data_IF_280557922855
#
_entry.id   IF_280557922855
#
_cell.length_a   1.000
_cell.length_b   1.000
_cell.length_c   1.000
_cell.angle_alpha   90.00
_cell.angle_beta   90.00
_cell.angle_gamma   90.00
#
_symmetry.space_group_name_H-M   'P 1'
#
loop_
_entity.id
_entity.type
_entity.pdbx_description
1 polymer ?
#
# COMPACT_ATOMS: atom_id res chain seq x y z
N UNK A 1 29.27 -4.03 -1.99
CA UNK A 1 28.36 -3.04 -1.11
C UNK A 1 27.17 -2.59 -1.93
N UNK A 2 27.42 -2.14 -3.15
CA UNK A 2 26.01 -1.39 -3.81
C UNK A 2 25.33 -2.67 -3.92
N UNK A 3 25.80 -3.83 -4.84
CA UNK A 3 24.94 -4.94 -4.93
C UNK A 3 24.09 -5.33 -3.55
N UNK A 4 24.45 -5.34 -2.74
CA UNK A 4 23.58 -6.03 -1.36
C UNK A 4 23.29 -5.19 -0.75
N UNK A 5 22.99 -3.65 -0.90
CA UNK A 5 21.94 -3.07 -0.71
C UNK A 5 20.85 -2.96 -1.71
N UNK A 6 21.23 -2.74 -3.35
CA UNK A 6 20.33 -3.16 -4.34
C UNK A 6 19.59 -4.52 -3.87
N UNK A 7 20.00 -5.29 -3.73
CA UNK A 7 19.06 -6.69 -3.15
C UNK A 7 18.58 -6.70 -1.95
N UNK A 8 18.97 -5.93 -0.64
CA UNK A 8 17.92 -5.88 -0.19
C UNK A 8 17.03 -4.60 0.18
N UNK A 9 16.99 -3.93 -1.27
CA UNK A 9 15.95 -2.96 -1.35
C UNK A 9 14.78 -3.66 -2.02
N UNK A 10 15.12 -4.49 -3.16
CA UNK A 10 14.44 -5.43 -3.96
C UNK A 10 13.53 -6.48 -3.10
N UNK A 11 14.45 -6.78 -2.24
CA UNK A 11 13.41 -7.41 -1.29
C UNK A 11 12.57 -7.16 -0.42
N UNK A 12 12.86 -6.12 0.03
CA UNK A 12 12.37 -5.14 0.72
C UNK A 12 11.08 -4.33 0.02
N UNK A 13 11.36 -4.05 -0.97
CA UNK A 13 10.05 -3.75 -1.83
C UNK A 13 9.02 -4.94 -2.32
N UNK A 14 9.32 -6.07 -2.23
CA UNK A 14 8.78 -7.46 -3.09
C UNK A 14 7.99 -7.88 -1.30
N UNK A 15 8.06 -7.52 -0.63
CA UNK A 15 7.46 -7.88 0.79
C UNK A 15 6.44 -6.95 0.78
N UNK A 16 6.61 -5.78 0.64
CA UNK A 16 6.03 -4.56 0.62
C UNK A 16 4.74 -4.57 -0.19
N UNK A 17 5.08 -5.25 -1.14
CA UNK A 17 4.41 -5.66 -2.19
C UNK A 17 2.98 -6.60 -2.31
N UNK A 18 3.97 -7.72 -1.54
CA UNK A 18 2.73 -8.77 -1.09
C UNK A 18 1.76 -8.51 0.56
N UNK A 19 2.34 -7.66 1.06
CA UNK A 19 1.46 -7.32 2.29
C UNK A 19 0.60 -5.59 1.89
N UNK A 20 0.78 -5.51 0.59
CA UNK A 20 -0.18 -4.65 0.18
C UNK A 20 -1.34 -5.29 -0.49
N UNK A 21 -0.78 -6.16 -1.25
CA UNK A 21 -1.93 -7.36 -1.93
C UNK A 21 -2.67 -8.01 -0.89
N UNK A 22 -2.20 -8.76 0.28
CA UNK A 22 -2.81 -9.22 1.15
C UNK A 22 -4.33 -8.48 2.24
N UNK A 23 -3.41 -7.08 2.50
CA UNK A 23 -4.18 -6.18 3.14
C UNK A 23 -5.67 -5.64 2.36
N UNK A 24 -5.43 -5.73 1.46
CA UNK A 24 -6.23 -4.99 0.09
C UNK A 24 -7.46 -5.75 0.09
N UNK A 25 -7.04 -7.53 0.16
CA UNK A 25 -7.78 -8.53 0.04
C UNK A 25 -8.63 -8.40 1.41
N UNK A 26 -7.72 -8.59 2.24
CA UNK A 26 -8.71 -8.61 3.94
C UNK A 26 -9.85 -7.74 4.00
N UNK A 27 -9.00 -6.45 3.73
CA UNK A 27 -10.12 -5.16 3.75
C UNK A 27 -11.51 -5.48 2.74
N UNK A 28 -11.54 -6.20 1.64
CA UNK A 28 -11.91 -6.22 0.57
C UNK A 28 -13.96 -7.66 1.44
N UNK A 29 -12.55 -8.69 2.02
CA UNK A 29 -13.07 -9.62 2.65
C UNK A 29 -14.33 -8.98 3.98
N UNK A 30 -13.53 -7.95 4.45
CA UNK A 30 -14.30 -7.52 5.65
C UNK A 30 -15.68 -6.97 5.35
N UNK A 31 -15.40 -5.60 3.70
CA UNK A 31 -16.14 -5.04 3.09
C UNK A 31 -17.65 -5.92 2.91
N UNK A 32 -17.11 -7.32 2.26
CA UNK A 32 -18.18 -7.78 1.90
C UNK A 32 -18.87 -8.42 2.87
N UNK A 33 -18.53 -8.89 4.10
CA UNK A 33 -18.99 -9.75 5.28
C UNK A 33 -20.00 -8.53 6.05
N UNK A 34 -19.99 -7.36 5.61
CA UNK A 34 -20.76 -6.38 6.16
C UNK A 34 -20.68 -5.75 7.69
N UNK A 35 -19.63 -6.28 8.30
CA UNK A 35 -19.31 -6.20 9.35
C UNK A 35 -18.20 -5.12 9.78
N UNK A 36 -18.13 -4.55 10.94
CA UNK A 36 -17.15 -3.36 10.89
C UNK A 36 -15.53 -3.35 10.82
N UNK A 37 -15.27 -2.66 9.41
CA UNK A 37 -13.96 -3.14 8.74
C UNK A 37 -13.21 -1.95 8.97
N UNK A 38 -13.46 -1.37 9.84
CA UNK A 38 -12.15 0.12 10.00
C UNK A 38 -11.56 -0.53 10.53
N UNK A 39 -10.63 -1.59 10.85
CA UNK A 39 -9.44 -1.80 11.27
C UNK A 39 -8.73 -2.49 9.59
N UNK A 40 -9.20 -3.19 9.23
CA UNK A 40 -8.88 -3.88 7.68
C UNK A 40 -8.68 -2.81 6.77
N UNK A 41 -9.00 -1.35 7.15
CA UNK A 41 -9.30 -0.19 6.19
C UNK A 41 -7.79 0.20 6.68
N UNK A 42 -8.37 0.65 7.81
CA UNK A 42 -6.44 1.27 8.30
C UNK A 42 -5.30 0.66 8.18
N UNK A 43 -5.82 -0.43 8.19
CA UNK A 43 -3.96 -1.77 7.55
C UNK A 43 -3.93 -1.78 6.47
N UNK A 44 -5.23 -1.64 5.25
CA UNK A 44 -4.81 -1.40 4.21
C UNK A 44 -4.59 -0.14 3.58
N UNK A 45 -4.52 1.27 4.25
CA UNK A 45 -3.98 2.48 4.38
C UNK A 45 -2.72 2.45 4.25
N UNK A 46 -2.16 1.92 5.45
CA UNK A 46 -1.30 2.15 6.18
C UNK A 46 0.16 0.78 4.83
N UNK A 47 -0.51 -0.02 4.83
CA UNK A 47 0.38 -1.10 3.91
C UNK A 47 0.25 -0.06 2.09
N UNK A 48 -0.48 0.46 2.15
CA UNK A 48 -0.36 1.16 0.43
C UNK A 48 0.88 1.88 0.52
N UNK A 49 0.29 3.28 1.60
CA UNK A 49 1.32 4.27 1.88
C UNK A 49 2.63 3.55 2.05
N UNK A 50 2.97 2.94 2.78
CA UNK A 50 4.49 2.45 3.15
C UNK A 50 5.20 1.72 1.65
N UNK A 51 4.39 1.53 1.20
CA UNK A 51 4.72 0.91 0.06
C UNK A 51 5.03 2.06 -1.28
N UNK A 52 4.39 3.04 -0.89
CA UNK A 52 4.19 4.02 -2.05
C UNK A 52 5.59 5.32 -2.01
N UNK A 53 5.60 5.22 -0.45
CA UNK A 53 6.85 6.05 -0.40
C UNK A 53 7.98 5.25 -0.69
N UNK A 54 8.50 4.28 0.02
CA UNK A 54 9.28 3.02 -0.43
C UNK A 54 9.71 2.91 -1.85
N UNK A 55 8.63 2.94 -3.23
CA UNK A 55 8.72 3.54 -4.18
C UNK A 55 9.27 4.79 -4.67
N UNK A 56 8.28 5.80 -3.86
CA UNK A 56 9.19 7.33 -4.31
C UNK A 56 10.43 7.34 -4.09
N UNK A 57 10.86 6.41 -2.71
CA UNK A 57 12.62 6.87 -2.36
C UNK A 57 12.90 6.07 -3.36
N UNK A 58 12.91 5.07 -4.18
CA UNK A 58 13.73 4.08 -5.46
C UNK A 58 13.46 4.83 -6.43
N UNK A 59 13.05 5.81 -7.19
CA UNK A 59 12.92 6.80 -7.88
C UNK A 59 12.08 6.46 -9.17
N UNK A 60 10.47 5.17 -8.40
CA UNK A 60 9.64 4.72 -8.37
C UNK A 60 8.26 5.11 -8.59
N UNK A 61 7.83 6.42 -9.63
CA UNK A 61 6.90 7.45 -8.99
C UNK A 61 5.50 7.32 -9.44
N UNK A 62 5.02 6.42 -10.28
CA UNK A 62 4.04 6.16 -11.25
C UNK A 62 2.83 5.49 -9.88
N UNK A 63 2.95 6.62 -9.45
CA UNK A 63 1.77 6.21 -8.45
C UNK A 63 -0.24 5.67 -8.77
N UNK A 64 -0.23 6.60 -9.90
CA UNK A 64 -1.69 6.07 -10.84
C UNK A 64 -1.36 4.49 -11.13
N UNK A 65 -0.53 4.46 -12.01
CA UNK A 65 0.07 2.98 -12.63
C UNK A 65 -0.70 1.71 -10.97
N UNK A 66 0.31 2.07 -9.72
CA UNK A 66 -0.13 1.24 -8.62
C UNK A 66 -1.44 1.14 -8.12
N UNK A 67 -1.95 2.85 -8.73
CA UNK A 67 -3.71 2.47 -7.72
C UNK A 67 -4.43 1.32 -9.07
N UNK A 68 -3.79 1.50 -10.12
CA UNK A 68 -5.15 0.81 -10.79
C UNK A 68 -4.51 -0.46 -10.76
N UNK A 69 -2.96 -0.94 -10.60
CA UNK A 69 -2.60 -2.47 -10.63
C UNK A 69 -2.98 -2.92 -9.37
N UNK A 70 -2.96 -2.47 -8.31
CA UNK A 70 -3.42 -2.90 -7.32
C UNK A 70 -5.21 -3.05 -6.96
N UNK A 71 -5.77 -2.00 -7.89
CA UNK A 71 -7.08 -1.88 -8.02
C UNK A 71 -7.64 -1.03 -6.63
N UNK A 72 -7.11 -0.45 -6.36
CA UNK A 72 -6.97 0.56 -4.83
C UNK A 72 -7.93 0.74 -4.40
N UNK A 73 -9.21 0.87 -3.49
CA UNK A 73 -10.26 0.93 -3.15
C UNK A 73 -10.70 2.24 -2.56
N UNK A 74 -11.54 2.53 -3.32
CA UNK A 74 -12.16 4.20 -2.99
C UNK A 74 -11.81 4.73 -1.38
N UNK A 75 -12.37 3.72 -0.66
CA UNK A 75 -12.08 4.13 0.57
C UNK A 75 -10.83 4.32 1.49
N UNK A 76 -9.25 3.32 0.74
CA UNK A 76 -8.39 3.41 0.75
C UNK A 76 -7.75 4.62 0.76
N UNK A 77 -8.04 5.51 -0.95
CA UNK A 77 -7.98 6.78 -1.61
C UNK A 77 -8.42 7.62 -0.68
N UNK A 78 -9.12 7.75 -0.08
CA UNK A 78 -9.77 9.14 0.41
C UNK A 78 -9.15 9.11 1.71
N UNK A 79 -8.85 8.13 2.40
CA UNK A 79 -7.66 8.18 3.46
C UNK A 79 -6.17 8.68 3.36
N UNK A 80 -5.94 7.96 2.63
CA UNK A 80 -4.58 8.42 1.70
C UNK A 80 -4.52 10.00 1.74
N UNK A 81 -5.09 10.11 0.99
CA UNK A 81 -5.74 11.78 0.83
C UNK A 81 -5.72 12.72 2.05
N UNK A 82 -6.11 11.81 3.27
CA UNK A 82 -6.20 12.78 4.17
C UNK A 82 -5.45 12.66 5.01
N UNK A 83 -4.63 11.63 5.36
CA UNK A 83 -3.29 11.27 6.42
C UNK A 83 -2.12 12.16 5.10
N UNK A 84 -2.28 12.56 4.54
CA UNK A 84 -0.87 13.12 3.68
C UNK A 84 -1.22 14.90 3.96
N UNK A 85 -2.48 15.30 3.89
CA UNK A 85 -2.73 16.58 4.49
C UNK A 85 -2.41 16.66 6.18
N UNK A 86 -1.88 15.71 6.99
CA UNK A 86 -1.54 16.08 8.20
C UNK A 86 0.01 15.66 8.64
N UNK A 87 0.53 16.38 7.84
CA UNK A 87 2.54 16.80 7.76
C UNK A 87 2.51 18.04 7.67
#
# INVERSE_FOLDING_TARGET
MEHEIASEQASALGRSARLVAARLEAYREAEASGEDHQIELDQAVEAVYGFLIQRELLGLRDRNAIIRDYDIPRAVLARLGTSSKRH
#
